data_IF_096187159345
#
_entry.id   IF_096187159345
#
_cell.length_a   1.000
_cell.length_b   1.000
_cell.length_c   1.000
_cell.angle_alpha   90.00
_cell.angle_beta   90.00
_cell.angle_gamma   90.00
#
_symmetry.space_group_name_H-M   'P 1'
#
loop_
_entity.id
_entity.type
_entity.pdbx_description
1 polymer ?
#
# COMPACT_ATOMS: atom_id res chain seq x y z
N UNK A 1 7.93 -13.40 -2.28
CA UNK A 1 8.20 -12.41 -3.22
C UNK A 1 7.82 -13.25 -4.65
N UNK A 2 8.18 -14.53 -4.93
CA UNK A 2 7.54 -15.23 -5.78
C UNK A 2 6.22 -15.27 -5.78
N UNK A 3 5.41 -15.30 -5.13
CA UNK A 3 4.14 -14.85 -5.06
C UNK A 3 3.34 -13.82 -5.59
N UNK A 4 4.27 -13.11 -5.82
CA UNK A 4 4.30 -11.51 -6.26
C UNK A 4 4.55 -11.56 -7.75
N UNK A 5 5.57 -12.56 -7.87
CA UNK A 5 6.18 -12.01 -9.37
C UNK A 5 5.57 -12.41 -10.71
N UNK A 6 3.97 -12.52 -10.44
CA UNK A 6 3.73 -13.15 -11.89
C UNK A 6 2.36 -12.56 -12.59
N UNK A 7 2.63 -11.97 -13.46
CA UNK A 7 1.67 -10.74 -14.21
C UNK A 7 -0.15 -11.57 -13.76
N UNK A 8 -0.66 -10.95 -13.78
CA UNK A 8 -2.11 -11.94 -13.56
C UNK A 8 -3.20 -10.81 -14.50
N UNK A 9 -4.24 -11.68 -15.25
CA UNK A 9 -5.38 -11.32 -16.48
C UNK A 9 -6.19 -10.19 -15.13
N UNK A 10 -6.36 -10.59 -13.85
CA UNK A 10 -6.61 -9.18 -13.27
C UNK A 10 -5.89 -8.26 -12.72
N UNK A 11 -4.47 -7.76 -13.25
CA UNK A 11 -3.70 -6.88 -13.24
C UNK A 11 -4.57 -5.62 -14.07
N UNK A 12 -4.51 -4.33 -13.35
CA UNK A 12 -4.82 -3.53 -13.84
C UNK A 12 -3.87 -1.63 -13.57
N UNK A 13 -4.92 -1.00 -13.97
CA UNK A 13 -3.93 0.39 -13.86
C UNK A 13 -3.52 1.02 -12.52
N UNK A 14 -2.57 1.25 -11.81
CA UNK A 14 -2.84 1.43 -10.67
C UNK A 14 -2.49 2.94 -10.72
N UNK A 15 -2.43 3.75 -9.35
CA UNK A 15 -2.73 5.08 -8.83
C UNK A 15 -1.30 4.98 -8.10
N UNK A 16 -0.29 4.47 -7.77
CA UNK A 16 0.86 3.99 -6.69
C UNK A 16 1.54 5.15 -5.82
N UNK A 17 0.50 6.18 -6.00
CA UNK A 17 0.89 7.51 -5.25
C UNK A 17 -0.48 7.75 -4.31
N UNK A 18 -1.24 6.95 -4.13
CA UNK A 18 -2.95 7.43 -3.30
C UNK A 18 -2.43 7.19 -1.63
N UNK A 19 -2.42 8.78 -1.44
CA UNK A 19 -2.26 9.10 0.12
C UNK A 19 -3.11 10.46 0.07
N UNK A 20 -3.51 10.82 1.64
CA UNK A 20 -4.28 11.91 2.01
C UNK A 20 -3.79 13.35 1.07
N UNK A 21 -2.72 13.45 0.96
CA UNK A 21 -2.25 14.67 0.42
C UNK A 21 -2.58 14.49 -1.44
N UNK A 22 -2.94 13.64 -2.32
CA UNK A 22 -3.16 13.54 -3.17
C UNK A 22 -4.93 13.54 -3.56
N UNK A 23 -5.58 13.50 -2.93
CA UNK A 23 -7.14 13.26 -3.18
C UNK A 23 -7.81 14.92 -2.22
N UNK A 24 -8.37 15.51 -3.19
CA UNK A 24 -8.87 16.42 -2.94
C UNK A 24 -10.50 16.94 -3.31
N UNK A 25 -10.84 17.60 -2.64
CA UNK A 25 -12.21 18.27 -3.24
C UNK A 25 -13.36 19.07 -4.20
N UNK A 26 -13.56 18.34 -5.13
CA UNK A 26 -13.91 19.25 -6.58
C UNK A 26 -14.97 19.22 -6.86
N UNK A 27 -15.73 19.88 -7.77
CA UNK A 27 -16.85 20.21 -8.37
C UNK A 27 -16.81 19.37 -9.24
N UNK A 28 -16.29 19.06 -9.86
CA UNK A 28 -16.54 17.77 -11.45
C UNK A 28 -17.17 16.19 -10.60
N UNK A 29 -16.52 15.82 -9.54
CA UNK A 29 -16.83 14.83 -8.27
C UNK A 29 -16.51 14.93 -7.10
N UNK A 30 -16.81 14.05 -6.04
CA UNK A 30 -16.88 14.97 -4.54
C UNK A 30 -15.43 14.67 -3.94
N UNK A 31 -14.86 13.86 -4.56
CA UNK A 31 -13.43 13.32 -4.69
C UNK A 31 -12.57 12.90 -6.09
N UNK A 32 -11.18 13.81 -6.31
CA UNK A 32 -10.49 13.40 -7.38
C UNK A 32 -9.18 13.26 -6.56
N UNK A 33 -8.65 12.44 -7.78
CA UNK A 33 -7.10 12.24 -7.29
C UNK A 33 -6.07 12.68 -8.20
N UNK A 34 -5.26 13.49 -7.30
CA UNK A 34 -3.70 14.45 -8.52
C UNK A 34 -2.78 13.31 -8.37
N UNK A 35 -1.78 13.29 -9.03
CA UNK A 35 -0.39 13.35 -8.86
C UNK A 35 -0.08 11.32 -9.31
N UNK A 36 -1.33 11.03 -10.23
CA UNK A 36 -1.02 9.71 -10.37
C UNK A 36 0.36 9.04 -10.94
N UNK A 37 0.88 7.71 -10.42
CA UNK A 37 2.08 7.65 -10.96
C UNK A 37 2.23 5.97 -11.51
N UNK A 38 1.23 6.25 -12.86
CA UNK A 38 0.67 5.16 -13.16
C UNK A 38 1.86 3.50 -13.54
N UNK A 39 1.22 2.35 -13.12
CA UNK A 39 1.45 1.34 -13.52
C UNK A 39 0.48 0.25 -14.00
N UNK A 40 1.11 -0.75 -14.70
CA UNK A 40 0.13 -2.16 -14.63
C UNK A 40 0.37 -3.32 -13.67
N UNK A 41 -0.47 -3.65 -12.54
CA UNK A 41 -0.04 -4.43 -11.73
C UNK A 41 -1.14 -4.98 -10.62
N UNK A 42 -0.66 -5.66 -9.98
CA UNK A 42 -1.72 -6.19 -8.72
C UNK A 42 -2.33 -4.68 -8.05
N UNK A 43 -3.91 -5.21 -7.94
CA UNK A 43 -4.74 -4.36 -7.36
C UNK A 43 -4.49 -4.15 -5.62
N UNK A 44 -3.99 -5.19 -5.41
CA UNK A 44 -3.67 -5.21 -3.68
C UNK A 44 -2.34 -3.96 -3.66
N UNK A 45 -1.53 -3.67 -4.66
CA UNK A 45 -0.59 -2.84 -4.67
C UNK A 45 -0.94 -1.31 -4.05
N UNK A 46 -2.29 -0.47 -4.63
CA UNK A 46 -2.38 0.68 -4.36
C UNK A 46 -2.73 0.80 -3.04
N UNK A 47 -3.13 -0.32 -1.97
CA UNK A 47 -3.06 -0.05 -0.89
C UNK A 47 -2.11 0.58 0.27
N UNK A 48 -0.80 0.22 -0.52
CA UNK A 48 0.49 -0.17 0.31
C UNK A 48 0.86 1.64 0.51
N UNK A 49 0.78 2.65 -0.34
CA UNK A 49 1.16 4.00 -0.44
C UNK A 49 0.06 4.81 0.89
N UNK A 50 -1.14 4.21 1.13
CA UNK A 50 -1.81 4.89 1.63
C UNK A 50 -1.20 4.23 3.70
N UNK A 51 -1.11 2.56 3.65
CA UNK A 51 -0.64 2.38 4.64
C UNK A 51 0.53 2.89 5.23
N UNK A 52 1.83 2.70 4.59
CA UNK A 52 2.68 3.19 4.47
C UNK A 52 2.56 4.81 4.89
N UNK A 53 1.53 5.68 4.74
CA UNK A 53 1.38 6.93 5.49
C UNK A 53 1.16 7.49 7.11
N UNK A 54 0.27 6.09 7.28
CA UNK A 54 -0.70 5.65 8.55
C UNK A 54 0.27 4.51 9.15
N UNK A 55 1.88 5.41 9.72
CA UNK A 55 3.14 3.72 9.98
C UNK A 55 2.09 3.40 11.40
N UNK A 56 1.61 4.93 12.28
CA UNK A 56 1.20 4.79 13.57
C UNK A 56 0.23 3.43 13.66
N UNK A 57 -0.39 3.37 12.87
CA UNK A 57 -1.55 2.72 12.89
C UNK A 57 -1.10 1.19 12.93
N UNK A 58 -0.31 1.08 11.34
CA UNK A 58 -0.03 -0.40 11.25
C UNK A 58 0.82 -1.06 12.15
N UNK A 59 1.79 -0.11 12.88
CA UNK A 59 2.58 -0.47 14.29
C UNK A 59 2.03 -0.94 15.29
N UNK A 60 1.11 -0.32 15.63
CA UNK A 60 0.08 -0.52 16.71
C UNK A 60 -0.89 -1.99 16.95
N UNK A 61 -1.53 -2.10 15.39
CA UNK A 61 -2.83 -2.95 14.91
C UNK A 61 -2.44 -3.77 13.71
N UNK A 62 -1.54 -4.05 13.21
CA UNK A 62 -1.17 -4.32 11.80
C UNK A 62 -2.55 -5.36 10.97
N UNK A 63 -2.54 -6.31 11.41
CA UNK A 63 -4.24 -7.44 10.70
C UNK A 63 -5.14 -6.53 10.76
N UNK A 64 -5.69 -5.84 11.88
CA UNK A 64 -6.51 -5.11 11.89
C UNK A 64 -6.71 -3.77 10.82
N UNK A 65 -5.15 -3.33 10.48
CA UNK A 65 -5.15 -2.03 9.96
C UNK A 65 -5.13 -2.65 8.52
N UNK A 66 -4.69 -3.97 8.24
CA UNK A 66 -4.39 -4.19 6.86
C UNK A 66 -5.84 -4.72 6.10
N UNK A 67 -6.59 -5.09 7.13
CA UNK A 67 -7.79 -6.14 7.01
C UNK A 67 -8.84 -5.13 6.61
N UNK A 68 -9.02 -4.56 7.29
CA UNK A 68 -10.21 -2.91 7.45
C UNK A 68 -10.02 -2.22 5.75
N UNK A 69 -8.32 -2.50 5.40
CA UNK A 69 -8.15 -1.33 3.96
C UNK A 69 -8.61 -2.30 2.87
N UNK A 70 -8.45 -3.85 3.26
CA UNK A 70 -8.43 -5.13 2.11
C UNK A 70 -10.05 -5.12 2.05
N UNK A 71 -10.62 -5.38 2.96
CA UNK A 71 -11.98 -5.02 2.83
C UNK A 71 -12.64 -4.04 2.12
N UNK A 72 -12.68 -2.84 2.36
CA UNK A 72 -12.70 -1.85 1.60
C UNK A 72 -12.15 -1.19 0.04
N UNK A 73 -11.16 -1.96 0.00
CA UNK A 73 -10.64 -2.27 -1.41
C UNK A 73 -11.27 -3.39 -2.29
N UNK A 74 -11.75 -4.48 -1.93
CA UNK A 74 -12.33 -6.03 -2.08
C UNK A 74 -11.23 -6.44 -2.56
N UNK A 75 -9.85 -6.51 -1.74
CA UNK A 75 -8.85 -7.03 -2.04
C UNK A 75 -7.94 -8.19 -1.14
N UNK A 76 -7.50 -9.13 -1.41
CA UNK A 76 -6.85 -10.13 -0.32
C UNK A 76 -5.90 -9.45 0.63
N UNK A 77 -6.51 -9.66 1.89
CA UNK A 77 -5.26 -8.99 3.00
C UNK A 77 -4.33 -9.73 2.84
N UNK A 78 -3.84 -10.84 2.21
CA UNK A 78 -2.27 -11.20 2.37
C UNK A 78 -1.47 -10.78 1.64
N UNK A 79 -2.09 -10.26 -0.02
CA UNK A 79 -2.03 -9.80 -1.09
C UNK A 79 -1.34 -8.94 -0.83
N UNK A 80 -2.35 -7.88 -0.23
CA UNK A 80 -1.79 -6.14 0.78
C UNK A 80 -0.52 -6.52 1.65
N UNK A 81 -0.47 -6.89 2.26
CA UNK A 81 0.77 -7.66 3.36
C UNK A 81 2.02 -7.72 2.67
N UNK A 82 1.70 -8.96 2.15
CA UNK A 82 2.84 -9.07 0.83
C UNK A 82 3.44 -8.18 0.14
N UNK A 83 2.45 -7.25 -0.51
CA UNK A 83 3.01 -6.01 -1.04
C UNK A 83 3.85 -4.78 -0.34
N UNK A 84 3.21 -4.34 1.25
CA UNK A 84 3.62 -4.03 2.36
C UNK A 84 5.12 -4.38 2.62
N UNK A 85 5.76 -5.61 2.30
CA UNK A 85 6.70 -6.05 3.17
C UNK A 85 8.14 -5.80 1.74
N UNK A 86 7.69 -5.63 -0.05
CA UNK A 86 7.83 -5.76 -0.18
C UNK A 86 8.75 -4.39 -0.62
N UNK A 87 7.40 -3.21 -0.83
CA UNK A 87 7.08 -1.82 -0.53
C UNK A 87 8.22 -1.44 0.39
N UNK A 88 8.24 -1.76 2.10
CA UNK A 88 9.20 -1.76 2.79
C UNK A 88 10.78 -2.24 2.29
N UNK A 89 11.13 -3.46 1.83
CA UNK A 89 12.36 -3.94 1.18
C UNK A 89 12.66 -3.13 -0.14
N UNK A 90 11.92 -2.56 -0.67
CA UNK A 90 12.52 -1.57 -1.72
C UNK A 90 12.23 0.29 -1.56
N UNK A 91 12.00 0.96 -0.38
CA UNK A 91 12.25 1.59 -0.51
C UNK A 91 13.51 2.58 -0.11
N UNK A 92 13.93 3.28 -1.03
CA UNK A 92 15.30 4.04 -0.47
C UNK A 92 14.98 4.43 0.69
N UNK A 93 16.57 4.37 1.24
CA UNK A 93 16.81 5.04 2.23
C UNK A 93 18.37 5.35 2.22
N UNK A 94 18.45 6.28 2.71
CA UNK A 94 20.31 6.49 3.41
C UNK A 94 20.72 5.78 4.42
N UNK A 95 19.50 5.69 5.71
CA UNK A 95 19.45 5.00 6.58
C UNK A 95 18.56 4.09 7.34
N UNK A 96 18.91 2.76 7.62
CA UNK A 96 17.65 2.86 8.23
C UNK A 96 17.22 2.93 9.30
N UNK A 97 16.22 3.38 9.72
CA UNK A 97 15.89 3.86 10.92
C UNK A 97 15.16 2.71 11.76
N UNK A 98 14.99 3.07 13.18
CA UNK A 98 14.48 1.55 14.27
C UNK A 98 12.90 1.67 13.99
N UNK A 99 12.18 2.34 12.98
CA UNK A 99 10.99 2.43 12.73
C UNK A 99 10.61 1.50 11.44
N UNK A 100 11.31 1.71 10.84
CA UNK A 100 11.48 0.53 9.04
C UNK A 100 11.76 -0.31 9.55
N UNK A 101 12.89 -0.78 10.68
CA UNK A 101 13.04 -2.09 11.21
C UNK A 101 12.07 -2.46 11.81
N UNK A 102 11.27 -1.99 12.39
CA UNK A 102 10.08 -2.70 13.30
C UNK A 102 8.90 -2.49 12.65
N UNK A 103 8.57 -1.48 11.53
CA UNK A 103 7.72 -2.02 10.82
C UNK A 103 7.63 -3.40 9.70
N UNK A 104 8.95 -3.55 9.42
CA UNK A 104 9.30 -4.97 8.68
C UNK A 104 9.44 -6.08 9.70
N UNK A 105 9.51 -5.65 10.78
CA UNK A 105 9.43 -7.57 11.58
C UNK A 105 8.06 -7.63 11.97
N UNK A 106 6.73 -6.20 11.75
CA UNK A 106 5.77 -6.27 12.38
C UNK A 106 5.08 -7.15 10.76
N UNK A 107 5.56 -6.45 9.77
CA UNK A 107 4.54 -7.38 8.62
C UNK A 107 5.27 -9.13 8.86
N UNK A 108 6.31 -8.70 9.08
CA UNK A 108 6.78 -10.63 8.22
C UNK A 108 6.36 -11.70 9.32
N UNK A 109 5.30 -11.23 10.39
CA UNK A 109 4.77 -12.34 11.16
C UNK A 109 3.56 -12.93 10.56
#
# INVERSE_FOLDING_TARGET
MRELSRPSADDVLLATDLHVGNVLRAQRAPWLMIDPKPFIGDRAYDATQHLLNCKRRLLTEPEATIGRFADLLEVEGERVRLWLIARTAAEPREVWSRDSMTLARVLAR
#
